data_IF_529735454797
#
_entry.id   IF_529735454797
#
_cell.length_a   1.000
_cell.length_b   1.000
_cell.length_c   1.000
_cell.angle_alpha   90.00
_cell.angle_beta   90.00
_cell.angle_gamma   90.00
#
_symmetry.space_group_name_H-M   'P 1'
#
loop_
_entity.id
_entity.type
_entity.pdbx_description
1 polymer ?
#
# COMPACT_ATOMS: atom_id res chain seq x y z
N UNK A 1 -29.89 -5.37 -21.60
CA UNK A 1 -28.69 -5.22 -21.65
C UNK A 1 -28.10 -4.06 -20.39
N UNK A 2 -27.79 -4.19 -19.00
CA UNK A 2 -27.59 -2.74 -18.58
C UNK A 2 -26.74 -2.63 -18.75
N UNK A 3 -26.41 -1.05 -19.55
CA UNK A 3 -25.28 -0.26 -19.25
C UNK A 3 -24.30 -0.29 -17.76
N UNK A 4 -23.07 -1.08 -17.70
CA UNK A 4 -22.50 -1.21 -16.16
C UNK A 4 -21.76 0.07 -16.47
N UNK A 5 -22.29 1.31 -15.47
CA UNK A 5 -21.39 2.33 -14.97
C UNK A 5 -20.36 2.08 -14.69
N UNK A 6 -19.13 2.07 -15.68
CA UNK A 6 -17.47 1.97 -14.94
C UNK A 6 -17.55 3.25 -14.70
N UNK A 7 -17.61 3.38 -13.10
CA UNK A 7 -17.19 4.46 -12.78
C UNK A 7 -15.72 4.73 -12.81
N UNK A 8 -15.67 6.60 -13.25
CA UNK A 8 -14.64 6.92 -14.09
C UNK A 8 -13.24 6.67 -12.84
N UNK A 9 -12.75 5.75 -12.86
CA UNK A 9 -11.58 5.95 -11.78
C UNK A 9 -10.16 6.76 -12.03
N UNK A 10 -10.37 7.44 -13.27
CA UNK A 10 -9.24 7.74 -14.02
C UNK A 10 -9.06 9.62 -13.94
N UNK A 11 -10.82 10.15 -13.12
CA UNK A 11 -11.13 11.04 -12.73
C UNK A 11 -9.77 11.76 -11.98
N UNK A 12 -9.58 12.89 -12.06
CA UNK A 12 -8.39 13.80 -11.35
C UNK A 12 -9.94 14.21 -10.15
N UNK A 13 -10.88 13.87 -10.30
CA UNK A 13 -11.79 14.17 -8.54
C UNK A 13 -12.01 12.67 -7.77
N UNK A 14 -11.28 11.77 -8.17
CA UNK A 14 -11.15 11.04 -7.40
C UNK A 14 -10.66 11.13 -5.84
N UNK A 15 -11.37 11.25 -4.83
CA UNK A 15 -11.17 11.88 -3.68
C UNK A 15 -9.42 11.62 -3.05
N UNK A 16 -9.44 10.09 -3.63
CA UNK A 16 -8.20 8.73 -2.89
C UNK A 16 -6.83 9.98 -3.61
N UNK A 17 -6.81 9.82 -4.62
CA UNK A 17 -5.79 10.69 -5.53
C UNK A 17 -5.28 12.39 -4.39
N UNK A 18 -7.13 13.23 -4.80
CA UNK A 18 -6.77 14.07 -3.87
C UNK A 18 -5.93 13.74 -2.20
N UNK A 19 -6.32 13.11 -1.75
CA UNK A 19 -6.00 12.63 -0.18
C UNK A 19 -4.55 12.14 -0.51
N UNK A 20 -3.69 11.26 -1.84
CA UNK A 20 -2.53 11.17 -1.84
C UNK A 20 -1.76 12.63 -2.00
N UNK A 21 -2.35 13.30 -2.73
CA UNK A 21 -1.43 14.69 -3.15
C UNK A 21 -1.66 15.35 -1.97
N UNK A 22 -2.48 15.48 -0.95
CA UNK A 22 -2.52 16.70 0.24
C UNK A 22 -1.33 16.15 0.92
N UNK A 23 -1.35 14.48 1.26
CA UNK A 23 -0.72 14.30 1.73
C UNK A 23 1.07 13.97 1.28
N UNK A 24 1.35 14.14 0.39
CA UNK A 24 2.70 14.80 -0.28
C UNK A 24 3.12 16.01 0.09
N UNK A 25 2.01 16.82 -0.04
CA UNK A 25 2.52 18.71 0.19
C UNK A 25 2.66 18.55 1.44
N UNK A 26 2.09 17.70 2.56
CA UNK A 26 2.30 18.07 3.72
C UNK A 26 3.50 17.55 4.29
N UNK A 27 3.54 16.04 3.98
CA UNK A 27 4.32 15.01 4.45
C UNK A 27 5.92 15.24 3.48
N UNK A 28 6.33 15.39 2.30
CA UNK A 28 7.40 14.92 1.53
C UNK A 28 7.47 16.87 1.48
N UNK A 29 6.92 17.30 1.04
CA UNK A 29 7.09 18.76 0.33
C UNK A 29 7.20 19.78 1.68
N UNK A 30 6.49 19.43 2.61
CA UNK A 30 6.64 20.78 3.74
C UNK A 30 5.59 22.08 3.89
N UNK A 31 4.64 21.88 2.90
CA UNK A 31 3.86 22.63 2.54
C UNK A 31 2.88 23.10 3.70
N UNK A 32 2.34 24.25 3.81
CA UNK A 32 1.85 24.74 5.13
C UNK A 32 0.62 25.92 4.36
N UNK A 33 -0.34 25.54 5.03
CA UNK A 33 -1.48 26.64 4.51
C UNK A 33 -1.79 26.44 2.79
N UNK A 34 -1.82 27.57 1.54
CA UNK A 34 -2.63 27.33 0.95
C UNK A 34 -1.51 26.62 -0.58
N UNK A 35 -0.32 26.79 -0.03
CA UNK A 35 0.70 25.65 -1.15
C UNK A 35 0.03 24.44 -1.94
N UNK A 36 0.21 24.33 -3.23
CA UNK A 36 -0.46 23.71 -4.06
C UNK A 36 0.96 22.85 -4.88
N UNK A 37 0.52 21.51 -4.88
CA UNK A 37 1.51 20.87 -6.16
C UNK A 37 1.64 21.42 -7.38
N UNK A 38 2.26 21.86 -7.89
CA UNK A 38 2.55 22.34 -9.25
C UNK A 38 1.64 21.32 -10.16
N UNK A 39 1.17 21.70 -11.51
CA UNK A 39 0.66 20.81 -12.60
C UNK A 39 1.51 19.73 -12.76
N UNK A 40 2.42 19.72 -13.24
CA UNK A 40 3.91 19.00 -13.44
C UNK A 40 4.17 17.96 -12.42
N UNK A 41 3.94 18.19 -11.05
CA UNK A 41 4.26 17.28 -9.77
C UNK A 41 2.96 16.18 -10.08
N UNK A 42 1.53 16.57 -10.23
CA UNK A 42 0.81 16.38 -10.46
C UNK A 42 0.97 15.08 -11.59
N UNK A 43 0.97 15.83 -12.82
CA UNK A 43 1.59 14.36 -14.18
C UNK A 43 2.09 13.75 -13.64
N UNK A 44 3.16 13.60 -12.99
CA UNK A 44 3.94 12.70 -12.56
C UNK A 44 3.25 11.74 -11.40
N UNK A 45 2.46 11.74 -10.64
CA UNK A 45 1.94 11.20 -9.64
C UNK A 45 0.72 10.01 -10.45
N UNK A 46 0.49 10.74 -11.33
CA UNK A 46 -0.68 9.79 -12.53
C UNK A 46 0.26 9.13 -13.51
N UNK A 47 1.45 9.52 -13.47
CA UNK A 47 2.17 8.96 -14.77
C UNK A 47 2.56 7.60 -13.50
N UNK A 48 2.92 7.22 -12.60
CA UNK A 48 2.92 6.07 -11.60
C UNK A 48 2.00 5.26 -11.93
N UNK A 49 1.01 5.65 -11.73
CA UNK A 49 -0.36 4.98 -11.90
C UNK A 49 -0.49 3.92 -13.33
N UNK A 50 0.08 4.52 -14.21
CA UNK A 50 0.56 4.00 -16.02
C UNK A 50 1.88 3.52 -15.86
N UNK A 51 2.66 3.49 -14.73
CA UNK A 51 4.00 2.87 -14.79
C UNK A 51 4.58 3.95 -15.69
N UNK A 52 4.16 4.82 -15.81
CA UNK A 52 5.45 6.02 -16.87
C UNK A 52 5.79 7.00 -15.82
N UNK A 53 7.02 7.73 -16.49
CA UNK A 53 8.22 8.34 -15.52
C UNK A 53 6.62 10.43 -15.43
N UNK A 54 5.94 10.24 -16.74
CA UNK A 54 5.00 11.34 -16.37
C UNK A 54 3.86 11.13 -17.03
N UNK A 55 2.62 11.34 -16.69
CA UNK A 55 1.26 11.06 -17.60
C UNK A 55 1.55 11.42 -18.67
N UNK A 56 1.55 10.60 -20.05
CA UNK A 56 1.12 11.22 -20.81
C UNK A 56 0.58 10.21 -22.06
N UNK A 57 -0.67 10.57 -22.79
CA UNK A 57 -2.18 9.48 -23.51
C UNK A 57 -1.35 9.52 -24.68
N UNK A 58 0.02 9.96 -25.15
CA UNK A 58 0.35 9.42 -26.65
C UNK A 58 1.48 8.47 -26.22
N UNK A 59 1.49 7.66 -25.00
CA UNK A 59 3.19 6.95 -24.94
C UNK A 59 2.16 5.49 -24.33
N UNK A 60 2.58 4.03 -24.80
CA UNK A 60 2.41 3.05 -23.92
C UNK A 60 1.94 2.83 -22.44
N UNK A 61 1.15 2.33 -22.01
CA UNK A 61 0.76 2.02 -20.56
C UNK A 61 1.74 0.38 -20.15
N UNK A 62 3.12 1.08 -19.33
CA UNK A 62 3.82 -0.17 -19.02
C UNK A 62 3.15 -1.04 -17.49
N UNK A 63 1.91 -0.47 -17.40
CA UNK A 63 1.61 -0.42 -15.78
C UNK A 63 0.19 -0.17 -15.56
N UNK A 64 -0.71 -0.83 -14.86
CA UNK A 64 -1.86 -0.16 -14.01
C UNK A 64 -2.38 -0.60 -12.67
N UNK A 65 -1.47 0.40 -11.99
CA UNK A 65 -1.13 0.35 -10.66
C UNK A 65 -2.43 1.50 -10.05
N UNK A 66 -3.59 0.27 -8.75
CA UNK A 66 -4.31 1.18 -8.17
C UNK A 66 -4.12 2.29 -7.03
N UNK A 67 -4.69 3.36 -6.86
CA UNK A 67 -4.00 4.50 -5.93
C UNK A 67 -3.53 3.99 -4.72
N UNK A 68 -4.35 3.34 -4.09
CA UNK A 68 -4.23 2.70 -2.76
C UNK A 68 -2.90 2.26 -2.62
N UNK A 69 -2.20 1.12 -3.84
CA UNK A 69 -1.00 0.49 -3.52
C UNK A 69 -0.28 1.46 -3.93
N UNK A 70 -0.06 2.97 -4.82
CA UNK A 70 1.24 3.86 -4.99
C UNK A 70 1.17 4.26 -3.42
N UNK A 71 -0.46 5.00 -2.93
CA UNK A 71 -0.06 5.82 -1.77
C UNK A 71 0.63 5.00 -1.11
N UNK A 72 0.30 3.67 -0.32
CA UNK A 72 0.97 2.84 0.48
C UNK A 72 2.09 2.95 0.42
N UNK A 73 2.91 2.59 -0.87
CA UNK A 73 4.21 2.88 -1.50
C UNK A 73 4.73 4.01 -1.25
N UNK A 74 4.22 5.49 -1.08
CA UNK A 74 4.79 6.44 -0.41
C UNK A 74 4.78 6.68 1.39
N UNK A 75 3.73 5.74 2.02
CA UNK A 75 3.65 5.92 3.21
C UNK A 75 4.73 4.94 3.65
N UNK A 76 4.75 3.83 3.16
CA UNK A 76 5.76 2.74 3.55
C UNK A 76 7.21 3.65 3.67
N UNK A 77 7.56 4.26 2.52
CA UNK A 77 9.13 4.87 2.07
C UNK A 77 9.42 5.92 2.94
N UNK A 78 8.19 6.58 3.08
CA UNK A 78 8.68 7.95 3.90
C UNK A 78 9.67 8.55 4.06
N UNK A 79 10.08 7.92 4.78
CA UNK A 79 11.34 8.22 5.91
C UNK A 79 13.02 7.92 5.14
N UNK A 80 12.83 6.50 3.93
CA UNK A 80 13.69 6.28 3.16
C UNK A 80 13.61 7.98 1.73
N UNK A 81 12.09 8.53 1.51
CA UNK A 81 12.12 9.40 0.60
C UNK A 81 12.91 10.46 1.51
N UNK A 82 12.19 11.08 2.49
CA UNK A 82 12.97 12.09 3.26
C UNK A 82 14.43 12.10 3.47
N UNK A 83 15.34 11.18 3.77
CA UNK A 83 16.47 10.99 4.35
C UNK A 83 17.23 11.21 2.88
N UNK A 84 16.74 10.58 1.58
CA UNK A 84 17.46 10.63 0.01
C UNK A 84 17.22 12.27 -0.25
N UNK A 85 16.27 12.65 -0.13
CA UNK A 85 15.71 14.31 -0.37
C UNK A 85 17.01 15.20 0.51
N UNK A 86 17.43 14.86 1.81
CA UNK A 86 17.91 15.67 2.84
C UNK A 86 19.13 15.37 2.27
N UNK A 87 19.63 16.75 2.07
CA UNK A 87 21.35 17.59 1.56
C UNK A 87 21.29 17.31 0.17
N UNK A 88 20.33 16.96 -0.82
CA UNK A 88 20.20 17.31 -2.36
C UNK A 88 19.05 18.88 -2.55
N UNK A 89 20.22 19.73 -3.42
CA UNK A 89 19.48 20.67 -4.11
C UNK A 89 19.15 20.61 -5.08
N UNK A 90 17.75 20.88 -5.50
CA UNK A 90 16.82 20.80 -6.34
C UNK A 90 16.39 21.75 -6.92
N UNK A 91 17.25 22.50 -8.34
CA UNK A 91 16.40 23.56 -9.02
C UNK A 91 15.32 23.83 -9.54
N UNK A 92 14.29 22.96 -9.18
CA UNK A 92 12.79 22.93 -9.17
C UNK A 92 12.04 21.82 -8.56
N UNK A 93 10.89 22.34 -8.10
CA UNK A 93 9.99 21.64 -7.74
C UNK A 93 9.72 20.35 -8.35
N UNK A 94 9.53 20.79 -10.06
CA UNK A 94 9.47 18.91 -10.69
C UNK A 94 10.71 18.44 -10.78
N UNK A 95 12.32 18.90 -10.43
CA UNK A 95 12.87 18.19 -10.24
C UNK A 95 12.89 17.09 -8.90
N UNK A 96 12.31 17.77 -7.91
CA UNK A 96 12.66 17.37 -6.49
C UNK A 96 11.44 16.00 -6.69
N UNK A 97 10.73 16.49 -7.11
CA UNK A 97 9.40 15.63 -7.68
C UNK A 97 9.31 14.06 -8.43
N UNK A 98 10.35 14.39 -9.47
CA UNK A 98 10.61 13.38 -10.55
C UNK A 98 11.33 12.54 -9.87
N UNK A 99 12.84 12.78 -9.24
CA UNK A 99 13.76 12.56 -7.86
C UNK A 99 12.57 11.08 -6.51
N UNK A 100 11.81 12.11 -6.17
CA UNK A 100 10.65 11.26 -5.22
C UNK A 100 9.96 10.10 -6.17
N UNK A 101 9.48 10.15 -7.01
CA UNK A 101 8.36 9.66 -8.00
C UNK A 101 9.82 8.24 -8.43
N UNK A 102 11.17 8.83 -8.91
CA UNK A 102 11.73 7.43 -8.97
C UNK A 102 11.97 6.65 -8.19
N UNK A 103 12.35 6.82 -6.66
CA UNK A 103 11.99 6.38 -5.79
C UNK A 103 10.97 5.32 -5.58
N UNK A 104 10.00 5.56 -5.40
CA UNK A 104 8.55 5.14 -5.45
C UNK A 104 8.20 4.11 -6.97
N UNK A 105 8.79 4.29 -8.12
CA UNK A 105 8.44 3.61 -9.46
C UNK A 105 9.59 2.45 -8.83
N UNK A 106 10.32 2.53 -8.18
CA UNK A 106 11.28 1.04 -8.31
C UNK A 106 11.01 0.51 -7.08
N UNK A 107 9.88 0.59 -6.34
CA UNK A 107 9.09 0.34 -4.85
C UNK A 107 7.76 -0.23 -5.19
N UNK A 108 7.16 -0.30 -6.08
CA UNK A 108 5.48 -0.22 -6.49
C UNK A 108 5.61 -1.70 -6.61
N UNK A 109 6.19 -2.55 -7.32
CA UNK A 109 5.70 -4.15 -7.29
C UNK A 109 6.21 -4.44 -6.71
N UNK A 110 7.17 -3.98 -5.52
CA UNK A 110 7.04 -4.93 -4.14
C UNK A 110 5.88 -4.53 -3.12
N UNK A 111 5.52 -3.41 -3.00
CA UNK A 111 4.09 -3.12 -2.19
C UNK A 111 3.00 -3.73 -2.87
N UNK A 112 3.24 -3.54 -4.40
CA UNK A 112 1.87 -4.37 -5.14
C UNK A 112 2.04 -5.71 -4.57
N UNK A 113 3.16 -6.85 -4.76
CA UNK A 113 2.95 -8.03 -4.41
C UNK A 113 3.01 -8.21 -2.63
N UNK A 114 3.29 -7.34 -1.97
CA UNK A 114 3.54 -6.97 -0.44
C UNK A 114 1.21 -7.24 -0.15
N UNK A 115 0.86 -6.49 -0.88
CA UNK A 115 -0.72 -6.32 -0.41
C UNK A 115 -1.45 -7.40 -0.62
N UNK A 116 -0.59 -7.98 -2.21
CA UNK A 116 -1.27 -8.52 -2.63
C UNK A 116 -1.42 -10.22 -2.10
N UNK A 117 -0.09 -10.14 -1.23
CA UNK A 117 -0.07 -11.23 -0.21
C UNK A 117 -0.69 -10.96 1.27
N UNK A 118 -0.91 -9.87 1.74
CA UNK A 118 -1.34 -9.43 2.86
C UNK A 118 -2.94 -9.68 2.98
N UNK A 119 -3.74 -9.47 1.32
CA UNK A 119 -5.09 -9.92 1.17
C UNK A 119 -5.63 -11.15 1.09
N UNK A 120 -4.38 -12.52 0.54
CA UNK A 120 -4.69 -13.75 0.23
C UNK A 120 -4.31 -14.20 1.57
N UNK A 121 -3.65 -13.69 2.69
CA UNK A 121 -3.64 -13.78 3.60
C UNK A 121 -5.01 -13.82 4.63
N UNK A 122 -5.62 -13.01 4.56
CA UNK A 122 -6.66 -12.49 5.21
C UNK A 122 -7.58 -13.69 4.87
N UNK A 123 -8.02 -14.02 3.38
CA UNK A 123 -8.76 -14.44 3.13
C UNK A 123 -8.98 -15.91 3.44
N UNK A 124 -7.44 -16.73 4.01
CA UNK A 124 -6.80 -17.71 4.37
C UNK A 124 -7.42 -17.63 5.55
N UNK A 125 -7.35 -16.95 6.89
CA UNK A 125 -7.64 -16.43 8.27
C UNK A 125 -8.90 -16.30 8.28
N UNK A 126 -9.85 -16.18 7.59
CA UNK A 126 -11.05 -15.58 7.47
C UNK A 126 -12.09 -17.10 7.61
N UNK A 127 -11.14 -18.06 6.06
CA UNK A 127 -11.58 -19.55 5.37
C UNK A 127 -11.40 -20.30 6.90
N UNK A 128 -10.14 -20.04 7.67
CA UNK A 128 -10.24 -20.73 9.09
C UNK A 128 -10.99 -20.58 9.89
N UNK A 129 -11.53 -19.30 10.13
CA UNK A 129 -12.18 -19.31 11.10
C UNK A 129 -13.33 -19.69 11.09
N UNK A 130 -14.03 -19.57 9.87
CA UNK A 130 -15.27 -19.84 9.15
C UNK A 130 -14.99 -21.32 9.43
N UNK A 131 -14.12 -22.05 9.04
CA UNK A 131 -14.02 -23.59 9.36
C UNK A 131 -14.04 -24.13 10.52
N UNK A 132 -13.17 -23.00 11.58
CA UNK A 132 -13.07 -23.50 12.94
C UNK A 132 -14.43 -23.68 13.59
N UNK A 133 -15.42 -22.28 13.29
CA UNK A 133 -16.73 -22.37 14.16
C UNK A 133 -17.57 -23.33 13.20
N UNK A 134 -17.66 -23.96 12.41
CA UNK A 134 -18.51 -25.19 11.59
C UNK A 134 -17.56 -25.89 12.37
N UNK A 135 -16.77 -26.69 12.60
CA UNK A 135 -16.04 -27.44 13.32
C UNK A 135 -16.13 -27.72 15.34
N UNK A 136 -17.58 -26.62 15.78
CA UNK A 136 -18.24 -27.57 16.49
C UNK A 136 -19.00 -28.90 17.05
N UNK A 137 -18.02 -29.74 16.57
CA UNK A 137 -18.53 -31.05 17.09
C UNK A 137 -17.69 -31.73 17.20
N UNK A 138 -15.95 -31.85 16.88
CA UNK A 138 -15.07 -32.33 17.58
C UNK A 138 -14.60 -31.74 19.05
N UNK A 139 -15.51 -33.39 19.78
CA UNK A 139 -15.03 -33.56 20.84
C UNK A 139 -14.16 -33.72 21.13
N UNK A 140 -12.57 -33.12 21.89
CA UNK A 140 -12.00 -33.35 22.22
C UNK A 140 -12.03 -34.70 23.20
N UNK A 141 -11.87 -36.30 22.53
CA UNK A 141 -11.69 -37.13 23.25
C UNK A 141 -9.94 -37.47 23.54
N UNK A 142 -9.80 -37.47 24.94
CA UNK A 142 -8.42 -37.43 25.94
C UNK A 142 -7.69 -39.03 25.77
N UNK A 143 -7.14 -39.24 25.09
CA UNK A 143 -6.70 -40.65 24.98
C UNK A 143 -5.96 -41.40 25.77
N UNK A 144 -5.23 -40.42 26.72
CA UNK A 144 -4.63 -41.43 27.92
C UNK A 144 -5.12 -40.77 29.66
N UNK A 145 -5.19 -42.16 30.26
CA UNK A 145 -5.48 -42.01 31.82
C UNK A 145 -4.66 -41.42 32.63
N UNK A 146 -5.04 -40.65 33.64
CA UNK A 146 -4.46 -39.85 34.18
C UNK A 146 -3.71 -41.13 34.98
N UNK A 147 -2.51 -41.47 34.48
CA UNK A 147 -0.71 -42.20 35.29
C UNK A 147 -0.53 -41.27 36.62
N UNK A 148 -1.50 -41.30 37.88
CA UNK A 148 -0.94 -40.59 38.80
C UNK A 148 0.72 -41.15 39.50
N UNK A 149 1.52 -40.48 38.78
CA UNK A 149 2.64 -41.27 38.71
C UNK A 149 3.32 -40.29 40.39
N UNK A 150 3.35 -40.92 41.44
CA UNK A 150 4.00 -40.56 42.94
C UNK A 150 5.08 -40.44 42.55
N UNK A 151 6.30 -40.28 41.80
CA UNK A 151 7.40 -39.76 41.99
C UNK A 151 8.01 -38.78 42.12
N UNK A 152 7.07 -37.87 42.24
CA UNK A 152 7.38 -36.16 41.71
C UNK A 152 6.79 -35.33 43.10
N UNK A 153 6.55 -35.99 44.23
CA UNK A 153 6.00 -34.88 45.42
C UNK A 153 7.22 -34.54 46.22
N UNK A 154 8.51 -35.08 45.71
CA UNK A 154 9.63 -34.85 46.51
C UNK A 154 10.60 -33.60 45.84
N UNK A 155 9.83 -32.84 44.79
CA UNK A 155 10.70 -31.61 44.31
C UNK A 155 9.90 -30.38 44.39
N UNK A 156 9.49 -29.66 45.57
CA UNK A 156 9.51 -28.62 45.66
C UNK A 156 10.29 -27.84 47.31
#
# INVERSE_FOLDING_TARGET
MSKENKKDTTGWKNEDFLQMCNWVERELMGYSGTQRLHKNACLRLQGLRKGQSMANNSHEMYGEYPIDVIFNTFKANKYVILKAIKGKTFNSEDQKMAYICAIVSSRINDMYTRMKNAKKSEEKSEKIDIGAQNSEAAKYQRQTEEVINSTFEGIW
#
